data_IF_039360775395
#
_entry.id   IF_039360775395
#
_cell.length_a   1.000
_cell.length_b   1.000
_cell.length_c   1.000
_cell.angle_alpha   90.00
_cell.angle_beta   90.00
_cell.angle_gamma   90.00
#
_symmetry.space_group_name_H-M   'P 1'
#
loop_
_entity.id
_entity.type
_entity.pdbx_description
1 polymer ?
#
# COMPACT_ATOMS: atom_id res chain seq x y z
N UNK A 1 9.49 -5.89 3.00
CA UNK A 1 9.08 -5.08 4.62
C UNK A 1 8.85 -6.38 5.49
N UNK A 2 9.94 -6.76 6.10
CA UNK A 2 9.79 -7.40 7.39
C UNK A 2 10.43 -8.04 8.49
N UNK A 3 9.32 -7.68 9.73
CA UNK A 3 9.29 -7.15 11.60
C UNK A 3 9.81 -8.68 11.44
N UNK A 4 11.03 -8.45 12.29
CA UNK A 4 12.10 -9.54 13.09
C UNK A 4 10.54 -9.80 14.10
N UNK A 5 11.12 -11.35 14.83
CA UNK A 5 9.89 -11.56 15.95
C UNK A 5 10.13 -11.13 16.94
N UNK A 6 11.22 -10.23 17.58
CA UNK A 6 11.13 -9.67 18.82
C UNK A 6 10.29 -8.13 18.40
N UNK A 7 10.37 -7.42 17.14
CA UNK A 7 9.52 -6.53 17.12
C UNK A 7 7.63 -6.59 17.20
N UNK A 8 7.55 -7.61 17.13
CA UNK A 8 6.25 -8.00 16.62
C UNK A 8 5.62 -8.57 18.72
N UNK A 9 6.70 -9.41 19.04
CA UNK A 9 5.84 -9.59 20.33
C UNK A 9 6.45 -8.12 21.58
N UNK A 10 7.20 -7.25 21.40
CA UNK A 10 7.01 -5.86 22.06
C UNK A 10 5.67 -5.42 21.55
N UNK A 11 5.35 -5.15 20.46
CA UNK A 11 4.11 -5.13 19.89
C UNK A 11 3.22 -5.31 20.98
N UNK A 12 2.95 -6.81 20.59
CA UNK A 12 1.58 -7.28 21.36
C UNK A 12 2.05 -6.96 22.96
N UNK A 13 3.27 -6.77 23.67
CA UNK A 13 3.24 -6.47 25.22
C UNK A 13 3.14 -5.20 25.31
N UNK A 14 3.08 -4.07 24.29
CA UNK A 14 2.58 -2.76 24.23
C UNK A 14 1.03 -2.72 24.51
N UNK A 15 0.03 -3.52 23.13
CA UNK A 15 -1.29 -3.08 23.00
C UNK A 15 -1.63 -3.81 24.54
N UNK A 16 -1.50 -4.96 24.93
CA UNK A 16 -1.88 -5.83 25.99
C UNK A 16 -1.56 -4.29 26.99
N UNK A 17 -0.77 -3.60 27.21
CA UNK A 17 -0.71 -2.78 28.43
C UNK A 17 -1.84 -1.78 28.38
N UNK A 18 -1.98 -1.09 27.07
CA UNK A 18 -2.80 -0.29 26.71
C UNK A 18 -4.47 -0.89 27.25
N UNK A 19 -4.42 -2.11 27.02
CA UNK A 19 -6.27 -2.81 26.71
C UNK A 19 -6.07 -3.17 28.47
N UNK A 20 -5.42 -3.10 29.26
CA UNK A 20 -5.72 -3.43 30.66
C UNK A 20 -6.80 -3.15 31.51
N UNK A 21 -7.44 -2.42 30.90
CA UNK A 21 -8.66 -1.43 31.51
C UNK A 21 -9.82 -1.81 30.95
N UNK A 22 -10.34 -2.52 29.82
CA UNK A 22 -11.04 -3.24 28.91
C UNK A 22 -10.90 -4.84 29.32
N UNK A 23 -12.23 -5.24 29.29
CA UNK A 23 -11.99 -7.00 29.99
C UNK A 23 -12.16 -7.63 28.91
N UNK A 24 -10.74 -7.93 27.98
CA UNK A 24 -10.76 -8.52 26.63
C UNK A 24 -9.28 -8.60 26.48
N UNK A 25 -8.11 -9.66 26.40
CA UNK A 25 -7.16 -9.95 25.86
C UNK A 25 -6.91 -10.14 24.23
N UNK A 26 -7.53 -9.80 23.36
CA UNK A 26 -8.03 -10.20 21.95
C UNK A 26 -6.65 -8.91 21.59
N UNK A 27 -5.96 -9.24 20.96
CA UNK A 27 -4.81 -8.52 20.22
C UNK A 27 -5.02 -8.74 18.92
N UNK A 28 -5.28 -8.07 18.33
CA UNK A 28 -5.63 -8.26 16.26
C UNK A 28 -4.65 -7.81 15.71
N UNK A 29 -4.63 -8.50 14.97
CA UNK A 29 -3.41 -8.37 13.62
C UNK A 29 -3.13 -6.42 13.46
N UNK A 30 -4.12 -6.03 13.37
CA UNK A 30 -4.41 -4.55 12.81
C UNK A 30 -3.55 -3.85 13.68
N UNK A 31 -3.88 -4.02 14.98
CA UNK A 31 -3.50 -3.03 16.24
C UNK A 31 -2.16 -3.71 16.13
N UNK A 32 -1.48 -5.16 15.65
CA UNK A 32 -0.28 -5.39 15.67
C UNK A 32 0.09 -4.25 14.88
N UNK A 33 0.02 -4.43 13.15
CA UNK A 33 0.51 -3.56 12.62
C UNK A 33 0.33 -2.29 12.61
N UNK A 34 -0.22 -1.14 13.76
CA UNK A 34 -0.02 -0.24 13.97
C UNK A 34 0.83 -0.06 14.88
N UNK A 35 1.17 -0.91 16.09
CA UNK A 35 2.40 -0.50 16.74
C UNK A 35 3.72 -0.79 15.69
N UNK A 36 3.89 -1.65 15.19
CA UNK A 36 5.08 -2.09 14.29
C UNK A 36 5.35 -0.79 13.33
N UNK A 37 4.53 -0.07 12.60
CA UNK A 37 4.45 0.87 11.90
C UNK A 37 4.51 2.50 12.26
N UNK A 38 4.65 2.44 13.41
CA UNK A 38 4.61 3.68 14.59
C UNK A 38 6.08 4.28 14.21
N UNK A 39 6.47 5.13 13.49
CA UNK A 39 7.89 5.21 13.13
C UNK A 39 8.76 5.68 14.11
N UNK A 40 10.23 5.13 14.17
CA UNK A 40 11.21 5.19 15.24
C UNK A 40 11.74 6.19 15.56
N UNK A 41 10.95 7.34 16.41
CA UNK A 41 10.97 8.49 17.33
C UNK A 41 11.52 8.35 18.71
N UNK A 42 12.24 7.72 19.41
CA UNK A 42 12.69 7.99 20.59
C UNK A 42 14.37 8.32 20.20
N UNK A 43 14.84 9.67 20.79
CA UNK A 43 15.31 10.77 21.28
C UNK A 43 17.04 9.90 21.00
N UNK A 44 17.52 10.85 19.99
CA UNK A 44 18.82 10.96 20.45
C UNK A 44 18.96 12.99 20.34
N UNK A 45 19.76 13.38 22.27
CA UNK A 45 19.55 14.47 22.89
C UNK A 45 20.44 15.48 22.11
N UNK A 46 19.24 16.26 21.34
CA UNK A 46 20.07 18.03 21.52
C UNK A 46 18.99 18.88 21.80
N UNK A 47 19.17 20.01 22.71
CA UNK A 47 17.94 20.91 23.11
C UNK A 47 18.28 22.14 22.26
N UNK A 48 17.29 21.94 20.99
CA UNK A 48 17.08 23.33 20.79
C UNK A 48 15.46 23.76 20.84
N UNK A 49 15.61 24.94 21.69
CA UNK A 49 14.76 25.72 22.01
C UNK A 49 13.59 26.47 20.74
N UNK A 50 12.17 25.62 21.18
CA UNK A 50 11.30 26.77 20.53
C UNK A 50 9.85 26.37 21.51
N UNK A 51 8.80 27.24 21.79
CA UNK A 51 8.28 27.11 23.04
C UNK A 51 6.63 26.70 22.88
N UNK A 52 5.90 25.68 23.29
CA UNK A 52 4.73 25.42 23.66
C UNK A 52 3.39 26.54 22.72
N UNK A 53 2.45 26.21 21.93
CA UNK A 53 1.25 26.25 21.88
C UNK A 53 0.95 26.16 20.34
N UNK A 54 -0.22 25.13 19.80
CA UNK A 54 -1.13 25.18 19.34
C UNK A 54 -0.90 24.69 17.85
N UNK A 55 -1.34 24.09 17.04
CA UNK A 55 -3.60 23.73 16.93
C UNK A 55 -3.61 22.39 16.81
N UNK A 56 -4.80 21.82 16.46
CA UNK A 56 -5.25 20.23 16.16
C UNK A 56 -5.00 20.09 14.77
N UNK A 57 -3.70 20.21 13.68
CA UNK A 57 -4.19 20.18 12.51
C UNK A 57 -2.83 19.07 12.22
N UNK A 58 -3.36 18.07 12.11
CA UNK A 58 -2.54 16.74 11.49
C UNK A 58 -3.54 15.87 10.74
N UNK A 59 -3.82 15.90 9.66
CA UNK A 59 -3.94 15.28 8.63
C UNK A 59 -2.77 15.71 7.54
N UNK A 60 -1.75 15.21 7.05
CA UNK A 60 -0.80 15.44 6.09
C UNK A 60 -1.35 15.60 4.81
N UNK A 61 -1.27 16.98 4.46
CA UNK A 61 -1.83 17.23 3.30
C UNK A 61 -1.12 17.01 2.14
N UNK A 62 -0.84 15.72 1.04
CA UNK A 62 -0.61 15.54 -0.01
C UNK A 62 -0.05 16.96 -0.74
N UNK A 63 0.70 17.32 -1.12
CA UNK A 63 1.07 18.58 -1.98
C UNK A 63 0.62 18.05 -3.57
N UNK A 64 0.04 19.37 -4.15
CA UNK A 64 -0.77 19.69 -5.18
C UNK A 64 -0.03 18.60 -6.53
N UNK A 65 1.22 18.55 -6.17
CA UNK A 65 2.24 18.10 -6.97
C UNK A 65 2.30 16.37 -6.86
N UNK A 66 1.90 16.01 -5.83
CA UNK A 66 2.39 14.89 -5.55
C UNK A 66 0.89 13.73 -6.05
N UNK A 67 -0.34 14.68 -6.21
CA UNK A 67 -1.49 13.91 -6.22
C UNK A 67 -1.57 14.45 -7.87
N UNK A 68 -1.25 14.87 -8.52
CA UNK A 68 -0.74 14.51 -9.88
C UNK A 68 0.45 13.87 -10.77
N UNK A 69 1.11 13.40 -9.88
CA UNK A 69 2.51 12.39 -10.01
C UNK A 69 1.46 11.25 -9.68
N UNK A 70 0.70 11.04 -8.69
CA UNK A 70 0.04 9.39 -8.24
C UNK A 70 -1.30 9.40 -9.46
N UNK A 71 -1.64 10.67 -9.98
CA UNK A 71 -2.68 10.59 -10.81
C UNK A 71 -2.23 9.81 -11.95
N UNK A 72 -1.17 10.54 -12.51
CA UNK A 72 -0.26 10.12 -13.98
C UNK A 72 0.15 8.68 -13.81
N UNK A 73 0.91 8.16 -12.75
CA UNK A 73 1.02 6.90 -12.04
C UNK A 73 -0.26 5.93 -12.38
N UNK A 74 -1.24 6.19 -11.84
CA UNK A 74 -2.44 5.34 -12.29
C UNK A 74 -2.81 5.00 -13.14
N UNK A 75 -2.89 6.48 -14.38
CA UNK A 75 -3.12 6.14 -15.47
C UNK A 75 -2.21 5.15 -16.05
N UNK A 76 -1.15 5.55 -16.38
CA UNK A 76 0.04 4.17 -16.82
C UNK A 76 -0.08 2.44 -16.32
N UNK A 77 -0.50 2.64 -15.00
CA UNK A 77 -0.57 1.16 -14.95
C UNK A 77 -1.83 0.59 -15.25
N UNK A 78 -2.75 1.20 -15.11
CA UNK A 78 -4.40 0.84 -16.00
C UNK A 78 -3.93 0.59 -17.35
N UNK A 79 -3.34 1.76 -17.75
CA UNK A 79 -2.79 1.03 -19.73
C UNK A 79 -2.02 -0.17 -19.64
N UNK A 80 -1.35 -0.17 -18.62
CA UNK A 80 -0.30 -1.81 -18.67
C UNK A 80 -1.10 -2.51 -18.66
N UNK A 81 -2.59 -2.59 -18.18
CA UNK A 81 -3.50 -4.09 -17.88
C UNK A 81 -4.36 -4.28 -18.66
N UNK A 82 -4.30 -2.73 -19.97
CA UNK A 82 -5.53 -2.83 -20.38
C UNK A 82 -5.63 -3.73 -21.53
N UNK A 83 -5.62 -4.19 -22.39
CA UNK A 83 -6.40 -5.02 -23.43
C UNK A 83 -5.45 -4.46 -24.48
N UNK A 84 -4.59 -4.93 -25.25
CA UNK A 84 -3.72 -4.24 -26.18
C UNK A 84 -4.44 -4.18 -27.76
N UNK A 85 -5.37 -4.64 -27.86
CA UNK A 85 -6.24 -4.55 -28.82
C UNK A 85 -7.66 -3.54 -29.16
N UNK A 86 -8.38 -3.88 -27.90
CA UNK A 86 -9.41 -2.80 -28.01
C UNK A 86 -9.86 -1.71 -26.59
N UNK A 87 -8.23 -1.43 -25.76
CA UNK A 87 -8.03 -0.78 -24.68
C UNK A 87 -9.19 -0.28 -23.86
N UNK A 88 -10.40 -1.21 -24.03
CA UNK A 88 -11.74 -0.68 -23.78
C UNK A 88 -11.83 -1.57 -22.16
N UNK A 89 -11.18 -2.91 -21.91
CA UNK A 89 -11.45 -3.29 -21.05
C UNK A 89 -9.85 -4.11 -20.53
N UNK A 90 -9.84 -5.01 -19.24
CA UNK A 90 -8.27 -5.25 -19.08
C UNK A 90 -7.90 -6.87 -19.81
N UNK A 91 -6.47 -7.06 -19.84
CA UNK A 91 -6.23 -8.10 -20.47
C UNK A 91 -6.77 -9.54 -19.68
N UNK A 92 -6.91 -10.36 -19.88
CA UNK A 92 -7.18 -11.62 -19.48
C UNK A 92 -7.04 -13.09 -18.98
N UNK A 93 -6.27 -12.77 -20.74
CA UNK A 93 -6.27 -13.82 -21.80
C UNK A 93 -4.98 -14.20 -21.83
N UNK A 94 -4.57 -15.73 -21.26
CA UNK A 94 -2.97 -15.89 -22.00
C UNK A 94 -3.23 -16.47 -23.30
N UNK A 95 -2.20 -16.23 -23.60
CA UNK A 95 -1.54 -16.90 -25.13
C UNK A 95 -0.99 -18.37 -24.71
N UNK A 96 -0.89 -19.41 -25.34
CA UNK A 96 -0.16 -20.43 -25.36
C UNK A 96 0.70 -20.68 -26.71
N UNK A 97 1.95 -20.87 -26.33
CA UNK A 97 2.71 -21.29 -25.43
C UNK A 97 3.64 -20.09 -25.17
N UNK A 98 3.64 -19.14 -25.10
CA UNK A 98 4.68 -18.11 -25.05
C UNK A 98 3.72 -17.39 -23.50
N UNK A 99 2.85 -17.43 -22.74
CA UNK A 99 2.14 -17.14 -21.64
C UNK A 99 1.60 -15.54 -21.42
N UNK A 100 1.85 -14.79 -21.98
CA UNK A 100 1.56 -13.49 -22.46
C UNK A 100 0.14 -13.09 -22.17
N UNK A 101 -0.37 -11.73 -21.10
CA UNK A 101 -1.75 -11.77 -20.99
C UNK A 101 -1.72 -10.13 -21.31
N UNK A 102 -2.68 -10.30 -23.01
CA UNK A 102 -2.75 -9.47 -23.79
C UNK A 102 -3.70 -8.45 -24.29
N UNK A 103 -4.95 -9.60 -24.33
CA UNK A 103 -6.08 -9.70 -24.71
C UNK A 103 -7.50 -9.91 -23.76
N UNK A 104 -8.37 -9.02 -23.94
CA UNK A 104 -9.47 -9.20 -22.98
C UNK A 104 -10.34 -10.75 -23.61
N UNK A 105 -11.66 -10.95 -23.00
CA UNK A 105 -12.21 -12.22 -23.16
C UNK A 105 -12.77 -12.04 -24.67
N UNK A 106 -13.07 -10.31 -25.53
CA UNK A 106 -13.92 -10.57 -26.25
C UNK A 106 -13.12 -10.52 -27.76
N UNK A 107 -12.19 -9.55 -27.21
CA UNK A 107 -10.74 -9.59 -28.56
C UNK A 107 -10.19 -10.94 -28.50
N UNK A 108 -9.77 -11.34 -27.44
CA UNK A 108 -8.76 -13.05 -27.38
C UNK A 108 -9.24 -13.76 -28.54
N UNK A 109 -10.63 -14.29 -28.95
CA UNK A 109 -11.06 -15.32 -30.09
C UNK A 109 -10.65 -14.62 -31.53
N UNK A 110 -10.63 -13.56 -31.89
CA UNK A 110 -10.41 -13.39 -33.17
C UNK A 110 -8.48 -13.09 -33.51
N UNK A 111 -8.24 -13.92 -32.59
CA UNK A 111 -6.37 -13.49 -32.61
C UNK A 111 -6.14 -14.99 -32.65
N UNK A 112 -5.12 -15.40 -34.01
CA UNK A 112 -4.64 -16.53 -33.93
C UNK A 112 -3.09 -16.96 -33.17
N UNK A 113 -2.43 -15.43 -32.76
CA UNK A 113 -1.08 -15.41 -32.68
C UNK A 113 -0.92 -14.31 -31.52
N UNK A 114 -0.62 -14.93 -30.16
CA UNK A 114 0.05 -13.66 -29.46
C UNK A 114 -0.17 -12.18 -29.97
N UNK A 115 -0.69 -10.78 -29.62
CA UNK A 115 -0.58 -9.84 -30.32
C UNK A 115 1.28 -8.89 -30.18
N UNK A 116 2.41 -9.69 -29.32
CA UNK A 116 3.11 -8.78 -28.93
C UNK A 116 4.15 -9.58 -28.55
N UNK A 117 4.60 -10.93 -29.34
CA UNK A 117 5.58 -12.02 -29.96
C UNK A 117 5.42 -12.80 -30.62
#
# INVERSE_FOLDING_TARGET
MGFTSHQVVDAVREIQRLNSGEGGTDVSATDIMTVLLREDHHQTTEALNVPETRTAEEIGGATFDDTDLILEENRQLQEQRQCKVCREFDSTVAFLPCGHIVCCTDCAPAMRKCPVC
#
